data_IF_889035175608
#
_entry.id   IF_889035175608
#
_cell.length_a   1.000
_cell.length_b   1.000
_cell.length_c   1.000
_cell.angle_alpha   90.00
_cell.angle_beta   90.00
_cell.angle_gamma   90.00
#
_symmetry.space_group_name_H-M   'P 1'
#
loop_
_entity.id
_entity.type
_entity.pdbx_description
1 polymer ?
#
# COMPACT_ATOMS: atom_id res chain seq x y z
N UNK A 1 -53.40 12.06 11.74
CA UNK A 1 -52.02 11.44 12.01
C UNK A 1 -51.78 10.74 10.68
N UNK A 2 -50.78 11.04 10.58
CA UNK A 2 -49.50 10.90 9.92
C UNK A 2 -48.14 11.30 10.62
N UNK A 3 -47.81 9.94 10.91
CA UNK A 3 -46.80 8.73 10.65
C UNK A 3 -45.66 9.27 9.31
N UNK A 4 -44.52 9.79 10.12
CA UNK A 4 -43.21 9.01 10.46
C UNK A 4 -42.82 8.25 9.19
N UNK A 5 -41.29 8.99 8.97
CA UNK A 5 -40.73 8.58 8.04
C UNK A 5 -39.43 9.64 7.88
N UNK A 6 -38.43 9.79 8.87
CA UNK A 6 -37.16 10.85 8.86
C UNK A 6 -36.74 10.81 7.71
N UNK A 7 -36.85 12.12 7.19
CA UNK A 7 -36.18 12.19 5.88
C UNK A 7 -34.78 13.51 6.32
N UNK A 8 -33.90 12.80 7.40
CA UNK A 8 -32.81 13.69 7.82
C UNK A 8 -32.17 13.50 6.84
N UNK A 9 -31.61 14.80 6.40
CA UNK A 9 -30.75 15.29 5.62
C UNK A 9 -29.08 15.09 6.08
N UNK A 10 -28.52 13.83 5.85
CA UNK A 10 -27.36 13.42 6.25
C UNK A 10 -27.05 11.70 6.10
N UNK A 11 -28.03 10.90 5.50
CA UNK A 11 -27.79 9.64 5.22
C UNK A 11 -27.27 9.12 4.43
N UNK A 12 -26.64 10.11 3.43
CA UNK A 12 -25.59 9.57 2.22
C UNK A 12 -24.40 10.14 2.74
N UNK A 13 -24.03 10.87 3.49
CA UNK A 13 -22.69 10.95 3.77
C UNK A 13 -21.83 9.99 4.71
N UNK A 14 -22.44 9.99 5.68
CA UNK A 14 -22.10 8.65 6.75
C UNK A 14 -21.96 8.15 5.99
N UNK A 15 -22.35 6.66 4.76
CA UNK A 15 -22.13 5.90 3.99
C UNK A 15 -21.07 5.69 3.80
N UNK A 16 -20.66 7.08 2.63
CA UNK A 16 -19.74 7.06 2.10
C UNK A 16 -18.71 7.43 2.68
N UNK A 17 -18.59 7.84 3.93
CA UNK A 17 -17.41 8.35 4.69
C UNK A 17 -17.04 6.76 5.53
N UNK A 18 -18.17 6.12 5.92
CA UNK A 18 -17.60 4.68 5.97
C UNK A 18 -16.98 3.64 4.66
N UNK A 19 -17.74 3.71 3.68
CA UNK A 19 -17.27 3.12 2.61
C UNK A 19 -16.00 2.70 2.23
N UNK A 20 -15.26 4.52 2.60
CA UNK A 20 -13.59 5.10 1.88
C UNK A 20 -13.21 4.91 2.99
N UNK A 21 -13.29 4.38 4.45
CA UNK A 21 -12.38 4.49 5.91
C UNK A 21 -12.16 6.32 6.40
N UNK A 22 -12.95 7.36 5.77
CA UNK A 22 -13.04 8.55 5.79
C UNK A 22 -13.44 8.60 6.97
N UNK A 23 -12.79 9.77 7.76
CA UNK A 23 -13.27 10.74 9.03
C UNK A 23 -14.20 11.59 8.78
N UNK A 24 -15.57 11.42 9.43
CA UNK A 24 -16.49 12.70 9.81
C UNK A 24 -15.91 14.01 10.96
N UNK A 25 -15.75 14.68 10.90
CA UNK A 25 -15.23 15.86 11.51
C UNK A 25 -16.15 16.49 11.40
N UNK A 26 -16.69 17.07 12.87
CA UNK A 26 -17.76 18.39 13.55
C UNK A 26 -16.91 19.06 13.92
N UNK A 27 -17.05 20.24 12.87
CA UNK A 27 -16.46 21.77 13.20
C UNK A 27 -16.73 22.43 14.29
N UNK A 28 -18.33 22.19 14.61
CA UNK A 28 -19.08 23.32 15.24
C UNK A 28 -18.93 23.13 16.87
N UNK A 29 -18.72 21.79 16.93
CA UNK A 29 -18.73 21.68 18.37
C UNK A 29 -17.36 21.04 19.03
N UNK A 30 -16.02 20.43 18.14
CA UNK A 30 -15.27 19.52 18.79
C UNK A 30 -14.04 19.92 18.19
N UNK A 31 -13.26 21.25 17.94
CA UNK A 31 -12.66 21.11 16.80
C UNK A 31 -11.01 20.77 17.22
N UNK A 32 -10.70 20.82 18.60
CA UNK A 32 -9.87 20.69 19.47
C UNK A 32 -9.47 19.07 18.99
N UNK A 33 -10.76 18.39 18.87
CA UNK A 33 -10.90 16.83 18.93
C UNK A 33 -10.45 16.08 17.58
N UNK A 34 -11.48 17.14 16.72
CA UNK A 34 -11.43 16.68 15.18
C UNK A 34 -9.95 16.78 14.84
N UNK A 35 -9.08 17.87 15.08
CA UNK A 35 -8.04 17.91 14.62
C UNK A 35 -6.75 16.95 15.41
N UNK A 36 -7.06 16.80 16.29
CA UNK A 36 -6.08 15.88 17.14
C UNK A 36 -6.34 14.36 16.31
N UNK A 37 -7.82 14.24 16.01
CA UNK A 37 -7.62 12.71 15.41
C UNK A 37 -7.44 12.81 13.85
N UNK A 38 -6.97 14.00 13.30
CA UNK A 38 -6.55 14.10 11.86
C UNK A 38 -4.53 14.20 12.49
N UNK A 39 -4.78 14.73 13.28
CA UNK A 39 -3.10 14.68 13.73
C UNK A 39 -2.78 12.72 14.13
N UNK A 40 -3.45 12.29 14.25
CA UNK A 40 -3.10 11.16 15.02
C UNK A 40 -2.99 10.00 13.56
N UNK A 41 -4.35 10.23 12.55
CA UNK A 41 -4.03 9.47 11.49
C UNK A 41 -3.15 10.08 10.42
N UNK A 42 -2.49 11.29 10.92
CA UNK A 42 -1.52 11.46 9.42
C UNK A 42 -0.11 11.45 10.57
N UNK A 43 0.18 11.10 11.64
CA UNK A 43 0.94 10.54 12.61
C UNK A 43 0.67 8.94 12.24
N UNK A 44 0.57 7.85 11.64
CA UNK A 44 0.13 6.99 11.10
C UNK A 44 1.77 6.59 10.12
N UNK A 45 2.69 6.33 11.34
CA UNK A 45 3.92 5.97 10.86
C UNK A 45 4.21 4.63 9.54
N UNK A 46 4.10 5.26 7.86
CA UNK A 46 4.00 3.91 7.53
C UNK A 46 5.20 3.30 7.14
N UNK A 47 5.03 2.66 7.69
CA UNK A 47 6.16 1.26 7.57
C UNK A 47 6.11 0.68 5.74
N UNK A 48 6.45 1.17 4.81
CA UNK A 48 6.57 0.62 3.76
C UNK A 48 7.25 -0.48 3.68
N UNK A 49 6.64 -1.33 2.70
CA UNK A 49 7.29 -2.61 2.54
C UNK A 49 8.44 -2.49 1.13
N UNK A 50 9.51 -2.71 1.45
CA UNK A 50 11.10 -3.03 0.97
C UNK A 50 11.28 -4.42 0.56
N UNK A 51 10.76 -5.25 1.08
CA UNK A 51 11.07 -6.91 0.78
C UNK A 51 10.70 -7.37 -0.16
N UNK A 52 10.03 -7.82 -1.37
CA UNK A 52 9.48 -8.46 -1.92
C UNK A 52 10.16 -10.49 -2.08
N UNK A 53 8.70 -11.00 -2.21
CA UNK A 53 9.58 -12.23 -2.55
C UNK A 53 9.19 -12.35 -3.82
N UNK A 54 10.02 -13.37 -4.67
CA UNK A 54 9.80 -13.86 -5.42
C UNK A 54 9.31 -15.28 -5.67
N UNK A 55 8.49 -15.32 -6.22
CA UNK A 55 7.31 -16.84 -6.11
C UNK A 55 6.71 -16.95 -7.92
N UNK A 56 7.43 -18.20 -8.31
CA UNK A 56 7.00 -18.84 -9.34
C UNK A 56 6.78 -20.55 -8.96
N UNK A 57 5.80 -20.84 -9.37
CA UNK A 57 5.43 -22.10 -9.36
C UNK A 57 6.20 -22.99 -9.95
N UNK A 58 7.48 -22.49 -11.02
CA UNK A 58 8.12 -23.37 -11.74
C UNK A 58 9.80 -23.00 -11.17
N UNK A 59 9.86 -21.77 -10.11
CA UNK A 59 10.94 -21.88 -9.12
C UNK A 59 10.83 -22.13 -7.95
N UNK A 60 12.53 -23.28 -8.32
CA UNK A 60 12.66 -24.49 -7.09
C UNK A 60 13.71 -23.84 -6.20
N UNK A 61 14.52 -23.31 -7.00
CA UNK A 61 15.72 -22.54 -6.63
C UNK A 61 16.14 -21.35 -7.02
N UNK A 62 15.73 -20.29 -6.36
CA UNK A 62 16.34 -18.91 -6.59
C UNK A 62 17.72 -18.53 -7.57
N UNK A 63 18.60 -19.44 -6.61
CA UNK A 63 20.04 -19.14 -6.95
C UNK A 63 20.42 -20.04 -8.30
N UNK A 64 20.15 -20.98 -8.73
CA UNK A 64 20.44 -21.47 -9.97
C UNK A 64 19.12 -20.88 -11.28
N UNK A 65 18.33 -20.49 -10.90
CA UNK A 65 17.17 -20.66 -11.92
C UNK A 65 16.79 -19.03 -12.39
N UNK A 66 16.78 -17.93 -10.86
CA UNK A 66 16.79 -16.34 -11.49
C UNK A 66 18.18 -15.62 -12.10
N UNK A 67 18.00 -15.58 -13.09
CA UNK A 67 18.76 -14.17 -13.69
C UNK A 67 18.75 -13.10 -13.01
N UNK A 68 19.84 -12.60 -11.75
CA UNK A 68 20.04 -11.37 -11.43
C UNK A 68 20.58 -10.41 -12.18
N UNK A 69 20.93 -10.19 -13.60
CA UNK A 69 21.04 -8.64 -14.48
C UNK A 69 19.70 -8.57 -15.53
N UNK A 70 18.78 -9.61 -15.02
CA UNK A 70 17.03 -9.21 -15.91
C UNK A 70 16.52 -9.03 -14.82
N UNK A 71 16.82 -9.14 -13.37
CA UNK A 71 15.57 -8.11 -12.49
C UNK A 71 16.01 -6.61 -12.55
N UNK A 72 14.70 -6.35 -12.95
CA UNK A 72 14.41 -4.81 -12.98
C UNK A 72 12.80 -4.24 -12.10
N UNK A 73 13.43 -3.61 -11.05
CA UNK A 73 12.30 -3.10 -9.86
C UNK A 73 11.76 -1.70 -10.30
N UNK A 74 10.91 -1.87 -10.67
CA UNK A 74 10.03 -0.35 -10.84
C UNK A 74 8.56 0.38 -9.49
N UNK A 75 8.94 1.15 -9.38
CA UNK A 75 8.07 1.87 -8.44
C UNK A 75 7.29 2.83 -9.03
N UNK A 76 5.81 3.03 -9.11
CA UNK A 76 5.14 3.71 -9.86
C UNK A 76 5.87 4.24 -11.41
N UNK A 77 6.40 2.76 -11.90
CA UNK A 77 7.08 3.10 -13.28
C UNK A 77 8.04 4.03 -13.13
N UNK A 78 9.23 3.90 -12.35
CA UNK A 78 10.76 4.68 -12.46
C UNK A 78 11.65 3.57 -12.05
N UNK A 79 12.26 2.75 -12.77
CA UNK A 79 13.32 2.25 -12.13
C UNK A 79 14.14 2.43 -11.18
N UNK A 80 14.15 1.39 -10.20
CA UNK A 80 14.82 2.12 -9.07
C UNK A 80 15.71 0.77 -8.66
N UNK A 81 17.24 1.10 -7.83
CA UNK A 81 17.86 0.36 -6.89
C UNK A 81 17.73 -0.96 -6.28
N UNK A 82 18.25 -1.89 -6.29
CA UNK A 82 17.56 -3.10 -5.55
C UNK A 82 18.95 -4.37 -5.47
N UNK A 83 18.68 -4.86 -4.00
CA UNK A 83 19.49 -6.58 -4.33
C UNK A 83 18.70 -7.44 -4.14
N UNK A 84 19.18 -8.15 -4.70
CA UNK A 84 18.06 -9.56 -5.03
C UNK A 84 19.17 -10.57 -4.20
N UNK A 85 18.77 -11.11 -2.63
CA UNK A 85 18.76 -12.40 -2.18
C UNK A 85 18.69 -13.90 -3.01
N UNK A 86 19.41 -14.50 -3.23
CA UNK A 86 18.98 -16.08 -3.89
C UNK A 86 18.79 -16.65 -3.17
N UNK A 87 19.04 -16.77 -1.80
CA UNK A 87 19.14 -17.74 -0.92
C UNK A 87 17.55 -17.81 -0.49
N UNK A 88 16.65 -16.66 -0.29
CA UNK A 88 15.71 -16.56 -0.02
C UNK A 88 14.74 -15.92 -0.96
N UNK A 89 14.82 -16.11 -2.26
CA UNK A 89 14.00 -15.74 -3.37
C UNK A 89 13.48 -14.02 -3.17
N UNK A 90 14.17 -13.05 -2.53
CA UNK A 90 14.02 -11.80 -2.18
C UNK A 90 14.62 -11.13 -2.98
N UNK A 91 13.97 -9.62 -3.12
CA UNK A 91 14.42 -8.50 -3.55
C UNK A 91 14.17 -7.45 -2.91
N UNK A 92 15.02 -6.70 -2.57
CA UNK A 92 14.76 -5.74 -1.44
C UNK A 92 15.52 -4.18 -2.04
N UNK A 93 14.45 -3.14 -1.71
CA UNK A 93 14.68 -1.85 -2.36
C UNK A 93 15.13 -0.80 -0.91
N UNK A 94 16.14 0.07 -1.25
CA UNK A 94 16.06 1.25 -0.26
C UNK A 94 15.00 1.58 0.44
N UNK A 95 14.77 1.92 1.66
CA UNK A 95 13.41 2.83 2.15
C UNK A 95 13.11 4.18 1.21
N UNK A 96 14.52 5.33 1.06
CA UNK A 96 14.08 6.17 0.23
C UNK A 96 13.40 5.56 -1.10
N UNK A 97 13.66 4.79 -1.33
CA UNK A 97 12.69 4.28 -3.00
C UNK A 97 11.79 3.38 -2.72
N UNK A 98 11.17 3.00 -1.93
CA UNK A 98 10.05 2.52 -1.26
C UNK A 98 8.65 3.28 -2.03
N UNK A 99 8.80 4.49 -2.22
CA UNK A 99 7.66 5.54 -2.98
C UNK A 99 7.02 5.92 -1.77
N UNK A 100 5.43 5.52 -1.80
CA UNK A 100 5.08 6.09 -0.78
C UNK A 100 3.73 5.21 -0.92
N UNK A 101 2.29 5.68 -0.07
CA UNK A 101 1.46 4.65 0.22
C UNK A 101 0.54 4.58 -1.04
N UNK A 102 -0.26 3.73 -0.93
CA UNK A 102 -0.19 3.17 -2.51
C UNK A 102 0.80 2.75 -4.23
N UNK A 103 1.82 2.82 -3.55
CA UNK A 103 2.49 2.96 -4.91
C UNK A 103 2.43 1.59 -5.13
N UNK A 104 2.80 1.75 -6.60
CA UNK A 104 2.87 0.54 -7.04
C UNK A 104 3.94 -0.01 -7.70
N UNK A 105 4.20 -1.43 -6.74
CA UNK A 105 5.95 -2.17 -7.34
C UNK A 105 5.57 -3.04 -7.91
N UNK A 106 6.22 -3.24 -9.49
CA UNK A 106 6.31 -3.95 -10.73
C UNK A 106 8.17 -4.66 -10.48
N UNK A 107 7.73 -6.08 -10.47
CA UNK A 107 9.21 -6.84 -10.66
C UNK A 107 9.48 -7.51 -12.01
N UNK A 108 10.04 -7.44 -12.75
CA UNK A 108 10.14 -7.66 -13.96
C UNK A 108 11.27 -8.72 -13.42
N UNK A 109 11.22 -10.18 -14.04
CA UNK A 109 12.93 -10.73 -14.44
C UNK A 109 12.67 -12.24 -14.89
N UNK A 110 13.54 -12.76 -15.49
CA UNK A 110 13.91 -14.09 -16.51
C UNK A 110 14.16 -14.98 -15.57
N UNK A 111 13.97 -16.02 -15.58
CA UNK A 111 14.11 -17.46 -14.75
C UNK A 111 14.39 -18.35 -16.34
N UNK A 112 15.04 -19.67 -15.43
CA UNK A 112 15.48 -21.06 -16.32
C UNK A 112 14.63 -21.24 -16.13
N UNK A 113 13.77 -22.41 -17.13
CA UNK A 113 12.82 -23.53 -16.97
C UNK A 113 13.65 -24.75 -17.08
N UNK A 114 13.10 -25.33 -16.27
CA UNK A 114 13.74 -26.92 -16.06
C UNK A 114 13.12 -27.87 -17.15
#
# INVERSE_FOLDING_TARGET
>A
VPSGDEDEVGYGYTDIISLNQGLAVDILSDIGKGLAKIGDLVTMKLNLKTSFSISNSEIVDCAFQVIPDSIEVKIDNTIVPHVFRPSICEVQIDVADAGRANSRVLISYSYLQN
#
